data_IF_166703375411
#
_entry.id   IF_166703375411
#
_cell.length_a   1.000
_cell.length_b   1.000
_cell.length_c   1.000
_cell.angle_alpha   90.00
_cell.angle_beta   90.00
_cell.angle_gamma   90.00
#
_symmetry.space_group_name_H-M   'P 1'
#
loop_
_entity.id
_entity.type
_entity.pdbx_description
1 polymer ?
#
# COMPACT_ATOMS: atom_id res chain seq x y z
N UNK A 1 1.87 -7.48 18.77
CA UNK A 1 1.48 -6.91 17.48
C UNK A 1 0.97 -5.29 17.37
N UNK A 2 1.03 -4.61 16.25
CA UNK A 2 -0.13 -3.31 16.13
C UNK A 2 -0.08 -3.62 14.29
N UNK A 3 -1.46 -2.84 14.08
CA UNK A 3 -1.39 -2.84 12.66
C UNK A 3 -1.22 -1.38 12.35
N UNK A 4 -0.65 -1.58 11.03
CA UNK A 4 -0.42 0.09 10.26
C UNK A 4 -1.34 0.13 9.11
N UNK A 5 -1.45 1.39 8.78
CA UNK A 5 -2.03 1.72 7.34
C UNK A 5 -1.26 2.98 7.00
N UNK A 6 -0.51 2.64 5.75
CA UNK A 6 0.16 3.47 4.83
C UNK A 6 -0.49 4.16 3.56
N UNK A 7 -0.23 5.26 3.97
CA UNK A 7 -0.59 5.95 2.85
C UNK A 7 0.48 6.77 2.47
N UNK A 8 -0.02 8.00 1.72
CA UNK A 8 0.94 8.89 0.38
C UNK A 8 1.96 10.01 1.51
N UNK A 9 1.26 10.08 2.43
CA UNK A 9 1.12 11.15 3.74
C UNK A 9 2.17 10.83 4.66
N UNK A 10 1.73 9.07 5.09
CA UNK A 10 2.53 8.94 5.82
C UNK A 10 2.10 7.38 7.35
N UNK A 11 2.40 7.10 7.87
CA UNK A 11 1.77 5.63 8.54
C UNK A 11 0.85 6.18 9.73
N UNK A 12 -0.51 5.24 9.56
CA UNK A 12 -0.97 5.15 11.29
C UNK A 12 -0.67 4.34 11.44
N UNK A 13 -1.04 3.93 12.65
CA UNK A 13 -0.63 2.82 13.60
C UNK A 13 -1.94 2.45 14.96
N UNK A 14 -2.17 1.68 15.08
CA UNK A 14 -3.11 1.05 15.75
C UNK A 14 -2.57 0.92 17.42
N UNK A 15 -3.32 0.79 18.53
CA UNK A 15 -2.69 0.54 19.45
C UNK A 15 -2.60 -1.11 19.49
N UNK A 16 -1.05 -1.12 20.59
CA UNK A 16 -0.63 -2.50 20.68
C UNK A 16 -1.48 -3.48 21.20
N UNK A 17 -1.33 -4.55 20.94
CA UNK A 17 -1.63 -5.83 21.20
C UNK A 17 -0.93 -7.36 21.86
N UNK A 18 -1.36 -7.75 22.57
CA UNK A 18 -0.67 -9.09 22.71
C UNK A 18 -1.08 -10.03 21.72
N UNK A 19 -0.79 -10.77 20.73
CA UNK A 19 -1.10 -12.18 20.07
C UNK A 19 -1.60 -13.06 20.83
N UNK A 20 -0.23 -13.03 21.71
CA UNK A 20 -0.73 -14.53 23.31
C UNK A 20 -2.13 -14.09 23.88
N UNK A 21 -2.33 -13.16 24.24
CA UNK A 21 -3.24 -13.21 25.35
C UNK A 21 -4.64 -12.37 24.06
N UNK A 22 -4.68 -11.62 23.24
CA UNK A 22 -5.94 -11.29 22.81
C UNK A 22 -5.96 -12.11 20.92
N UNK A 23 -6.17 -13.48 21.64
CA UNK A 23 -5.94 -14.63 20.34
C UNK A 23 -6.90 -14.61 19.11
N UNK A 24 -8.49 -13.88 19.93
CA UNK A 24 -9.37 -13.41 19.08
C UNK A 24 -9.20 -12.45 17.84
N UNK A 25 -8.36 -11.25 18.50
CA UNK A 25 -8.17 -10.11 17.91
C UNK A 25 -6.63 -10.39 16.55
N UNK A 26 -5.92 -11.18 16.99
CA UNK A 26 -5.41 -11.83 16.69
C UNK A 26 -5.35 -12.63 15.20
N UNK A 27 -6.81 -13.73 15.16
CA UNK A 27 -7.23 -14.18 14.18
C UNK A 27 -8.13 -13.43 13.40
N UNK A 28 -8.77 -12.48 13.78
CA UNK A 28 -10.04 -11.53 12.96
C UNK A 28 -8.84 -10.48 12.64
N UNK A 29 -7.43 -10.12 12.73
CA UNK A 29 -6.64 -9.57 11.83
C UNK A 29 -6.50 -9.99 10.92
N UNK A 30 -6.22 -10.66 10.88
CA UNK A 30 -5.91 -11.94 9.68
C UNK A 30 -6.86 -12.30 8.95
N UNK A 31 -7.96 -12.99 9.38
CA UNK A 31 -9.22 -12.75 8.52
C UNK A 31 -9.62 -11.64 7.66
N UNK A 32 -9.01 -10.37 8.22
CA UNK A 32 -9.48 -8.62 7.94
C UNK A 32 -8.85 -8.99 6.95
N UNK A 33 -7.20 -9.09 6.43
CA UNK A 33 -6.51 -8.87 5.83
C UNK A 33 -6.62 -9.60 4.62
N UNK A 34 -7.23 -11.10 5.11
CA UNK A 34 -7.31 -12.00 3.96
C UNK A 34 -8.84 -11.44 2.91
N UNK A 35 -9.35 -10.64 3.68
CA UNK A 35 -10.69 -10.40 2.50
C UNK A 35 -10.47 -8.79 2.48
N UNK A 36 -9.91 -8.01 2.46
CA UNK A 36 -9.71 -7.17 2.43
C UNK A 36 -9.11 -6.97 0.38
N UNK A 37 -9.63 -6.00 0.09
CA UNK A 37 -9.15 -5.44 -1.61
C UNK A 37 -7.66 -4.64 -1.55
N UNK A 38 -7.21 -4.62 -2.61
CA UNK A 38 -5.70 -4.10 -2.87
C UNK A 38 -6.32 -2.36 -2.39
N UNK A 39 -7.37 -1.57 -2.39
CA UNK A 39 -7.40 -0.36 -2.15
C UNK A 39 -7.46 -0.25 -0.23
N UNK A 40 -7.81 -1.71 -0.05
CA UNK A 40 -8.04 -1.65 1.85
C UNK A 40 -7.21 -1.72 2.42
N UNK A 41 -6.13 -2.34 1.37
CA UNK A 41 -4.53 -3.01 1.97
C UNK A 41 -3.72 -1.61 1.52
N UNK A 42 -4.15 -0.78 1.19
CA UNK A 42 -3.42 0.29 1.21
C UNK A 42 -1.98 0.41 -0.13
N UNK A 43 -2.93 -0.60 -1.07
CA UNK A 43 -2.13 -0.35 -2.36
C UNK A 43 -2.33 0.84 -3.13
N UNK A 44 -1.39 1.39 -3.67
CA UNK A 44 -1.95 2.85 -4.82
C UNK A 44 -2.74 2.12 -5.93
N UNK A 45 -4.11 2.09 -6.01
CA UNK A 45 -4.45 1.93 -7.77
C UNK A 45 -4.54 2.76 -8.31
N UNK A 46 -3.97 3.67 -8.54
CA UNK A 46 -3.20 4.93 -9.53
C UNK A 46 -1.92 3.73 -9.88
N UNK A 47 -1.28 2.93 -9.74
CA UNK A 47 0.17 2.19 -10.04
C UNK A 47 -1.09 1.02 -10.80
N UNK A 48 -1.20 0.53 -12.23
CA UNK A 48 -1.28 -0.50 -12.54
C UNK A 48 -0.30 -1.78 -12.75
N UNK A 49 -0.64 -2.55 -13.35
CA UNK A 49 0.13 -3.40 -13.86
C UNK A 49 0.07 -4.58 -15.09
N UNK A 50 0.93 -4.29 -15.83
CA UNK A 50 0.57 -5.08 -16.88
C UNK A 50 0.50 -6.46 -17.43
N UNK A 51 0.56 -7.73 -17.99
CA UNK A 51 0.18 -8.86 -18.19
C UNK A 51 1.49 -9.28 -18.21
N UNK A 52 2.66 -8.64 -18.72
CA UNK A 52 4.03 -8.75 -18.46
C UNK A 52 4.82 -8.42 -17.41
N UNK A 53 4.25 -7.89 -16.43
CA UNK A 53 4.60 -7.59 -15.17
C UNK A 53 5.26 -6.65 -15.00
N UNK A 54 5.29 -5.23 -15.81
CA UNK A 54 5.59 -4.02 -16.11
C UNK A 54 4.90 -3.12 -15.14
N UNK A 55 5.24 -2.19 -13.76
CA UNK A 55 4.07 -1.40 -13.24
C UNK A 55 4.25 -0.05 -14.12
N UNK A 56 2.71 0.79 -14.50
CA UNK A 56 3.21 2.02 -14.85
C UNK A 56 1.80 2.48 -14.54
N UNK A 57 1.27 3.51 -14.47
CA UNK A 57 0.63 5.25 -14.08
C UNK A 57 0.15 5.57 -15.26
N UNK A 58 -1.14 6.01 -15.81
CA UNK A 58 -1.89 6.84 -16.66
C UNK A 58 -2.30 7.86 -15.89
N UNK A 59 -1.98 9.10 -16.47
CA UNK A 59 -2.06 10.08 -16.25
C UNK A 59 -2.41 11.26 -17.37
N UNK A 60 -3.77 12.45 -16.80
CA UNK A 60 -3.96 13.53 -18.30
C UNK A 60 -2.87 14.80 -17.77
N UNK A 61 -2.36 15.02 -18.77
CA UNK A 61 -1.39 16.15 -19.11
C UNK A 61 -1.63 17.09 -19.61
N UNK A 62 -2.12 18.38 -19.47
CA UNK A 62 -2.45 19.13 -20.22
C UNK A 62 -3.36 19.02 -21.45
N UNK A 63 -4.65 18.03 -20.43
CA UNK A 63 -5.77 17.64 -21.70
C UNK A 63 -5.39 16.20 -22.66
N UNK A 64 -4.24 15.79 -22.73
CA UNK A 64 -3.61 14.49 -23.44
C UNK A 64 -3.56 13.66 -22.24
N UNK A 65 -3.51 11.94 -22.53
CA UNK A 65 -2.99 10.41 -21.68
C UNK A 65 -1.81 10.59 -22.09
N UNK A 66 -0.84 10.21 -20.73
CA UNK A 66 0.10 9.66 -20.95
C UNK A 66 0.43 8.66 -19.94
N UNK A 67 0.73 7.65 -20.30
CA UNK A 67 1.60 6.28 -20.00
C UNK A 67 3.14 7.12 -18.96
N UNK A 68 3.13 6.40 -17.54
CA UNK A 68 4.68 6.95 -16.89
C UNK A 68 4.68 5.17 -16.56
N UNK A 69 5.70 4.60 -17.34
CA UNK A 69 6.15 3.38 -16.89
C UNK A 69 7.32 3.23 -15.81
N UNK A 70 6.81 2.58 -15.02
CA UNK A 70 7.81 2.70 -13.30
C UNK A 70 8.67 1.42 -13.85
N UNK A 71 10.30 1.90 -14.08
CA UNK A 71 11.22 0.88 -14.35
C UNK A 71 12.25 0.32 -13.64
N UNK A 72 11.84 0.76 -12.48
CA UNK A 72 12.58 0.45 -11.40
C UNK A 72 12.22 0.75 -9.91
N UNK A 73 12.25 0.71 -8.70
CA UNK A 73 12.54 1.00 -7.60
C UNK A 73 13.07 1.86 -7.01
N UNK A 74 12.41 3.19 -7.04
CA UNK A 74 12.85 4.57 -6.30
C UNK A 74 13.20 3.87 -5.09
N UNK A 75 14.46 4.19 -4.87
CA UNK A 75 15.36 3.96 -3.91
C UNK A 75 15.14 5.53 -3.29
N UNK A 76 15.06 5.20 -1.82
CA UNK A 76 14.51 6.24 -0.55
C UNK A 76 16.31 6.96 -0.96
N UNK A 77 15.69 8.28 -1.01
CA UNK A 77 16.69 9.74 -1.09
C UNK A 77 16.70 10.06 0.20
N UNK A 78 18.29 9.89 0.61
CA UNK A 78 18.46 10.09 2.44
C UNK A 78 17.33 11.21 3.25
N UNK A 79 17.26 10.89 3.67
CA UNK A 79 15.85 11.53 4.33
C UNK A 79 16.70 12.85 5.22
N UNK A 80 16.42 14.50 4.56
CA UNK A 80 16.74 15.37 4.81
C UNK A 80 16.14 15.88 6.49
N UNK A 81 16.64 15.65 7.39
CA UNK A 81 16.18 15.95 8.50
C UNK A 81 16.79 17.32 8.94
#
# INVERSE_FOLDING_TARGET
>A
MRLWEFDRIGAIASSPFDTNKDALQFVLSILGFLRMNDERLGYDLSIMSSPDGKRFIEITRNGRSECLVLDGLLKRGPCVA
#
